data_IF_115734142007
#
_entry.id   IF_115734142007
#
_cell.length_a   1.000
_cell.length_b   1.000
_cell.length_c   1.000
_cell.angle_alpha   90.00
_cell.angle_beta   90.00
_cell.angle_gamma   90.00
#
_symmetry.space_group_name_H-M   'P 1'
#
loop_
_entity.id
_entity.type
_entity.pdbx_description
1 polymer ?
#
# COMPACT_ATOMS: atom_id res chain seq x y z
N UNK A 1 -22.10 1.09 -9.46
CA UNK A 1 -22.12 1.64 -9.81
C UNK A 1 -23.37 2.63 -8.98
N UNK A 2 -22.37 3.77 -8.68
CA UNK A 2 -22.95 5.12 -7.32
C UNK A 2 -24.46 5.36 -7.90
N UNK A 3 -24.53 5.64 -8.85
CA UNK A 3 -25.99 5.99 -8.99
C UNK A 3 -26.99 5.35 -8.71
N UNK A 4 -26.63 4.06 -9.18
CA UNK A 4 -27.99 2.95 -8.47
C UNK A 4 -28.20 2.88 -6.81
N UNK A 5 -27.20 2.56 -6.45
CA UNK A 5 -27.32 2.48 -5.48
C UNK A 5 -27.78 4.25 -4.38
N UNK A 6 -27.91 5.49 -4.74
CA UNK A 6 -28.20 6.51 -4.04
C UNK A 6 -29.80 6.26 -4.38
N UNK A 7 -30.43 5.93 -5.70
CA UNK A 7 -31.47 5.80 -6.37
C UNK A 7 -32.39 4.59 -5.56
N UNK A 8 -31.74 3.99 -4.71
CA UNK A 8 -31.97 2.94 -3.91
C UNK A 8 -32.23 3.31 -2.36
N UNK A 9 -31.60 4.27 -2.14
CA UNK A 9 -31.46 4.67 -0.94
C UNK A 9 -30.12 4.27 0.15
N UNK A 10 -29.50 3.20 -0.56
CA UNK A 10 -28.32 2.58 0.32
C UNK A 10 -27.31 3.81 0.31
N UNK A 11 -27.38 4.12 2.08
CA UNK A 11 -26.22 5.09 2.12
C UNK A 11 -24.69 4.47 2.58
N UNK A 12 -24.78 3.64 2.92
CA UNK A 12 -23.20 2.76 3.31
C UNK A 12 -23.22 1.41 2.66
N UNK A 13 -22.12 1.72 2.08
CA UNK A 13 -21.97 -0.01 1.12
C UNK A 13 -20.60 -0.78 1.63
N UNK A 14 -20.68 -1.47 2.39
CA UNK A 14 -19.42 -2.38 2.56
C UNK A 14 -18.98 -3.19 1.66
N UNK A 15 -18.10 -3.13 1.08
CA UNK A 15 -17.37 -3.84 -0.27
C UNK A 15 -15.92 -5.07 0.67
N UNK A 16 -16.38 -5.36 1.56
CA UNK A 16 -15.62 -6.54 2.36
C UNK A 16 -14.19 -5.69 3.31
N UNK A 17 -13.20 -6.51 2.35
CA UNK A 17 -11.52 -5.84 2.78
C UNK A 17 -11.24 -6.58 1.68
N UNK A 18 -11.05 -5.56 0.57
CA UNK A 18 -10.63 -5.89 -0.95
C UNK A 18 -8.86 -5.59 -1.15
N UNK A 19 -8.60 -4.55 0.18
CA UNK A 19 -7.12 -4.57 0.27
C UNK A 19 -6.50 -5.83 0.97
N UNK A 20 -7.03 -6.50 2.33
CA UNK A 20 -6.31 -7.74 2.26
C UNK A 20 -6.66 -8.84 1.25
N UNK A 21 -7.46 -8.91 0.29
CA UNK A 21 -7.63 -9.94 -0.77
C UNK A 21 -6.17 -9.69 -1.73
N UNK A 22 -6.00 -8.36 -2.05
CA UNK A 22 -4.95 -7.92 -2.68
C UNK A 22 -3.57 -7.88 -2.96
N UNK A 23 -3.21 -7.68 -0.83
CA UNK A 23 -2.14 -7.75 -0.79
C UNK A 23 -1.67 -9.05 -0.30
N UNK A 24 -2.59 -10.11 0.49
CA UNK A 24 -2.34 -11.22 0.35
C UNK A 24 -1.65 -11.75 -0.96
N UNK A 25 -2.55 -11.48 -1.90
CA UNK A 25 -2.10 -12.00 -3.56
C UNK A 25 -0.58 -11.35 -3.82
N UNK A 26 -0.37 -9.77 -3.79
CA UNK A 26 0.66 -9.53 -4.03
C UNK A 26 1.97 -9.97 -3.41
N UNK A 27 1.89 -10.48 -1.95
CA UNK A 27 2.67 -11.25 -1.63
C UNK A 27 3.03 -12.51 -1.58
N UNK A 28 1.97 -13.29 -2.19
CA UNK A 28 2.15 -14.50 -2.61
C UNK A 28 2.86 -14.58 -3.78
N UNK A 29 2.46 -13.66 -5.00
CA UNK A 29 3.41 -13.34 -6.44
C UNK A 29 4.48 -13.03 -6.01
N UNK A 30 4.78 -12.29 -5.13
CA UNK A 30 6.23 -11.54 -5.30
C UNK A 30 7.32 -13.03 -4.39
N UNK A 31 6.63 -13.63 -3.31
CA UNK A 31 7.26 -14.68 -2.81
C UNK A 31 7.58 -16.25 -3.85
N UNK A 32 6.45 -16.50 -4.84
CA UNK A 32 6.60 -17.27 -5.70
C UNK A 32 7.20 -16.93 -6.73
N UNK A 33 7.77 -15.80 -7.50
CA UNK A 33 9.03 -15.06 -8.50
C UNK A 33 10.26 -15.34 -7.77
N UNK A 34 10.59 -14.99 -6.65
CA UNK A 34 11.46 -14.94 -5.79
C UNK A 34 12.09 -16.66 -6.04
N UNK A 35 10.80 -17.72 -5.31
CA UNK A 35 11.34 -18.97 -5.10
C UNK A 35 11.68 -19.67 -6.94
N UNK A 36 11.11 -19.22 -7.49
CA UNK A 36 10.98 -19.45 -9.21
C UNK A 36 12.79 -19.05 -9.69
N UNK A 37 13.04 -18.28 -9.39
CA UNK A 37 14.52 -17.69 -9.04
C UNK A 37 14.17 -16.94 -10.42
N UNK A 38 13.15 -16.25 -10.15
CA UNK A 38 12.70 -15.05 -11.16
C UNK A 38 13.75 -13.56 -11.01
N UNK A 39 14.18 -12.74 -11.91
CA UNK A 39 14.80 -11.58 -12.19
C UNK A 39 14.72 -10.66 -10.87
N UNK A 40 15.30 -9.97 -10.29
CA UNK A 40 14.34 -9.13 -9.20
C UNK A 40 13.86 -7.97 -10.12
N UNK A 41 14.36 -7.21 -11.31
CA UNK A 41 13.63 -5.97 -12.26
C UNK A 41 12.40 -6.04 -12.32
N UNK A 42 12.21 -8.06 -12.51
CA UNK A 42 11.05 -7.80 -12.73
C UNK A 42 9.61 -7.72 -11.80
N UNK A 43 9.86 -7.45 -10.77
CA UNK A 43 9.46 -6.97 -9.28
C UNK A 43 9.37 -5.67 -9.59
N UNK A 44 10.30 -4.72 -9.88
CA UNK A 44 10.33 -3.52 -10.20
C UNK A 44 9.13 -2.69 -9.98
N UNK A 45 8.31 -3.15 -10.88
CA UNK A 45 6.73 -2.42 -11.62
C UNK A 45 6.21 -2.56 -9.70
N UNK A 46 6.05 -3.93 -9.40
CA UNK A 46 5.42 -4.09 -8.52
C UNK A 46 5.30 -3.73 -7.25
N UNK A 47 6.60 -3.03 -7.03
CA UNK A 47 7.22 -2.72 -5.55
C UNK A 47 6.30 -0.62 -5.24
N UNK A 48 6.33 -0.53 -4.29
CA UNK A 48 5.91 0.71 -4.24
C UNK A 48 7.41 1.65 -4.04
N UNK A 49 6.51 2.89 -5.01
CA UNK A 49 8.13 3.67 -4.98
C UNK A 49 8.68 4.30 -3.41
N UNK A 50 9.73 4.36 -3.32
CA UNK A 50 10.44 5.40 -2.15
C UNK A 50 10.11 6.60 -2.08
N UNK A 51 9.15 7.34 -3.09
CA UNK A 51 8.34 8.54 -2.18
C UNK A 51 7.27 7.99 -1.67
N UNK A 52 6.51 7.12 -2.37
CA UNK A 52 5.04 6.34 -1.66
C UNK A 52 5.50 5.39 -0.38
N UNK A 53 6.70 5.10 0.07
CA UNK A 53 7.46 4.37 1.71
C UNK A 53 7.14 5.31 1.62
N UNK A 54 8.17 6.62 1.77
CA UNK A 54 8.40 7.66 2.82
C UNK A 54 7.45 8.40 3.06
N UNK A 55 6.25 8.63 2.46
CA UNK A 55 5.12 8.94 2.46
C UNK A 55 4.10 8.46 3.71
N UNK A 56 4.26 7.21 3.43
CA UNK A 56 3.30 5.94 4.09
C UNK A 56 4.19 6.47 6.05
N UNK A 57 5.77 5.89 5.53
CA UNK A 57 6.04 5.95 6.77
C UNK A 57 6.27 7.24 8.07
N UNK A 58 5.17 8.39 7.46
CA UNK A 58 5.74 9.64 7.60
C UNK A 58 7.15 9.89 8.32
N UNK A 59 8.35 9.55 7.15
CA UNK A 59 9.34 9.59 7.34
C UNK A 59 9.83 11.26 7.67
N UNK A 60 9.42 12.42 7.04
CA UNK A 60 9.52 13.89 7.06
C UNK A 60 9.13 13.68 8.56
N UNK A 61 7.95 13.82 9.00
CA UNK A 61 7.67 14.47 9.95
C UNK A 61 8.82 13.72 11.24
N UNK A 62 9.35 12.63 11.20
CA UNK A 62 10.19 11.86 12.19
C UNK A 62 11.35 12.57 12.37
N UNK A 63 11.76 12.67 10.74
CA UNK A 63 13.05 13.51 10.92
C UNK A 63 12.88 14.76 11.24
N UNK A 64 12.16 15.59 11.13
CA UNK A 64 11.62 16.93 11.83
C UNK A 64 11.67 16.89 13.22
N UNK A 65 11.06 15.84 14.20
CA UNK A 65 11.11 15.63 15.70
C UNK A 65 12.52 15.30 16.25
N UNK A 66 13.58 14.46 15.29
CA UNK A 66 14.74 14.36 15.46
C UNK A 66 15.29 15.64 15.24
N UNK A 67 15.38 16.41 14.72
CA UNK A 67 15.69 17.77 15.00
C UNK A 67 15.79 18.50 15.99
N UNK A 68 14.12 18.44 16.35
CA UNK A 68 13.62 19.14 17.63
C UNK A 68 14.27 18.88 18.66
N UNK A 69 14.16 17.57 18.98
CA UNK A 69 14.32 16.71 20.12
C UNK A 69 15.35 16.03 20.31
N UNK A 70 16.75 16.01 19.41
CA UNK A 70 17.88 15.03 19.37
C UNK A 70 18.98 15.74 19.16
N UNK A 71 18.89 17.05 18.65
CA UNK A 71 20.04 17.81 18.30
C UNK A 71 20.23 18.51 19.11
N UNK A 72 20.99 18.95 20.37
CA UNK A 72 21.11 19.63 21.08
C UNK A 72 23.07 20.10 21.05
#
# INVERSE_FOLDING_TARGET
DSAFLAANGVKILMLGNPTFAVTVKAIFDSLKHLKDAGPLEELAERQATSELLRSVNRTDEFVQWQDKYLHT
#
